data_IF_312228431654
#
_entry.id   IF_312228431654
#
_cell.length_a   1.000
_cell.length_b   1.000
_cell.length_c   1.000
_cell.angle_alpha   90.00
_cell.angle_beta   90.00
_cell.angle_gamma   90.00
#
_symmetry.space_group_name_H-M   'P 1'
#
loop_
_entity.id
_entity.type
_entity.pdbx_description
1 polymer ?
#
# COMPACT_ATOMS: atom_id res chain seq x y z
N UNK A 1 18.60 -14.49 5.01
CA UNK A 1 17.38 -14.88 3.91
C UNK A 1 15.93 -14.27 4.58
N UNK A 2 15.57 -13.41 4.20
CA UNK A 2 14.55 -12.53 4.89
C UNK A 2 13.57 -13.28 4.68
N UNK A 3 13.07 -13.66 3.56
CA UNK A 3 11.39 -14.53 3.50
C UNK A 3 11.41 -14.97 4.68
N UNK A 4 10.13 -14.91 4.88
CA UNK A 4 9.13 -15.93 6.25
C UNK A 4 8.74 -17.03 5.31
N UNK A 5 9.12 -17.90 6.03
CA UNK A 5 9.31 -19.55 5.60
C UNK A 5 7.24 -20.14 6.00
N UNK A 6 6.93 -19.21 6.89
CA UNK A 6 5.69 -19.22 7.91
C UNK A 6 4.51 -19.12 6.43
N UNK A 7 3.26 -19.86 7.14
CA UNK A 7 2.26 -20.59 6.00
C UNK A 7 1.31 -19.06 5.89
N UNK A 8 1.79 -17.85 6.11
CA UNK A 8 1.08 -16.56 6.43
C UNK A 8 1.60 -15.30 5.95
N UNK A 9 2.30 -16.13 4.70
CA UNK A 9 3.23 -14.31 4.43
C UNK A 9 1.91 -13.89 3.46
N UNK A 10 1.69 -12.70 4.23
CA UNK A 10 1.09 -11.81 3.33
C UNK A 10 1.42 -10.87 2.62
N UNK A 11 2.40 -10.78 1.61
CA UNK A 11 3.00 -9.67 1.00
C UNK A 11 2.41 -9.93 -0.55
N UNK A 12 1.56 -8.79 -0.76
CA UNK A 12 1.27 -8.82 -2.19
C UNK A 12 2.29 -8.80 -3.25
N UNK A 13 3.20 -8.33 -2.53
CA UNK A 13 4.75 -7.60 -3.75
C UNK A 13 5.92 -7.38 -2.70
N UNK A 14 7.04 -8.03 -3.66
CA UNK A 14 8.50 -7.85 -2.90
C UNK A 14 8.52 -6.75 -3.77
N UNK A 15 9.60 -6.27 -3.47
CA UNK A 15 10.25 -4.98 -3.99
C UNK A 15 11.58 -5.46 -4.59
N UNK A 16 12.22 -5.20 -5.74
CA UNK A 16 13.70 -5.61 -5.83
C UNK A 16 14.69 -4.41 -5.95
N UNK A 17 15.93 -4.65 -6.02
CA UNK A 17 16.35 -3.62 -5.29
C UNK A 17 17.62 -4.08 -5.94
N UNK A 18 18.30 -3.20 -6.75
CA UNK A 18 19.92 -3.90 -7.50
C UNK A 18 20.84 -2.41 -7.81
N UNK A 19 21.56 -2.45 -7.27
CA UNK A 19 22.78 -1.60 -6.94
C UNK A 19 22.25 -0.16 -6.43
N UNK A 20 21.45 -0.15 -4.92
CA UNK A 20 20.90 0.69 -4.22
C UNK A 20 19.56 1.88 -5.16
N UNK A 21 19.39 0.61 -6.74
CA UNK A 21 17.80 1.30 -7.01
C UNK A 21 16.60 0.25 -6.90
N UNK A 22 15.66 0.60 -7.16
CA UNK A 22 14.30 0.12 -6.88
C UNK A 22 14.11 -0.36 -8.53
N UNK A 23 14.24 -1.62 -9.40
CA UNK A 23 14.08 -2.16 -9.99
C UNK A 23 12.93 -3.21 -10.89
N UNK A 24 11.74 -3.37 -9.96
CA UNK A 24 11.14 -4.25 -10.06
C UNK A 24 10.04 -4.56 -8.98
N UNK A 25 9.54 -5.61 -9.37
CA UNK A 25 8.72 -6.19 -8.15
C UNK A 25 8.25 -7.35 -8.60
N UNK A 26 7.78 -8.76 -7.42
CA UNK A 26 7.18 -9.63 -7.95
C UNK A 26 5.52 -9.85 -7.55
N UNK A 27 5.17 -9.81 -7.26
CA UNK A 27 3.71 -10.35 -6.95
C UNK A 27 3.37 -11.54 -6.29
N UNK A 28 2.28 -10.93 -5.30
CA UNK A 28 1.86 -12.47 -4.78
C UNK A 28 1.34 -13.99 -5.93
N UNK A 29 0.81 -13.30 -7.24
CA UNK A 29 0.67 -14.51 -8.05
C UNK A 29 2.14 -15.28 -8.42
N UNK A 30 3.01 -14.28 -8.80
CA UNK A 30 4.23 -15.07 -9.31
C UNK A 30 4.83 -15.98 -8.19
N UNK A 31 5.23 -15.53 -6.39
CA UNK A 31 5.20 -16.39 -5.97
C UNK A 31 4.50 -17.47 -5.65
N UNK A 32 3.21 -17.34 -5.67
CA UNK A 32 2.98 -18.95 -5.42
C UNK A 32 3.16 -19.62 -6.17
N UNK A 33 3.55 -19.42 -7.38
CA UNK A 33 3.73 -20.56 -8.79
C UNK A 33 5.37 -21.03 -8.59
N UNK A 34 5.83 -20.38 -7.41
CA UNK A 34 7.26 -20.17 -7.47
C UNK A 34 7.13 -21.13 -6.23
N UNK A 35 8.36 -22.20 -6.59
CA UNK A 35 8.54 -23.13 -5.17
C UNK A 35 9.74 -22.15 -4.00
N UNK A 36 9.59 -22.03 -2.89
CA UNK A 36 10.00 -21.46 -1.43
C UNK A 36 11.59 -21.51 -2.13
N UNK A 37 11.79 -22.57 -2.17
CA UNK A 37 13.52 -23.26 -2.04
C UNK A 37 13.95 -22.38 -3.62
N UNK A 38 13.28 -21.74 -4.31
CA UNK A 38 13.82 -20.69 -5.99
C UNK A 38 13.74 -19.33 -5.46
N UNK A 39 13.26 -18.64 -4.56
CA UNK A 39 13.42 -17.54 -4.20
C UNK A 39 14.43 -16.76 -3.45
N UNK A 40 15.82 -17.15 -4.92
CA UNK A 40 16.54 -16.20 -4.78
C UNK A 40 16.90 -15.25 -5.57
N UNK A 41 17.61 -14.23 -5.31
CA UNK A 41 18.07 -12.96 -5.98
C UNK A 41 17.52 -13.12 -7.04
N UNK A 42 18.64 -13.90 -7.98
CA UNK A 42 18.67 -14.30 -9.40
C UNK A 42 17.29 -14.89 -10.32
N UNK A 43 16.87 -15.78 -9.09
CA UNK A 43 15.45 -15.87 -9.78
C UNK A 43 14.42 -15.56 -9.91
N UNK A 44 13.45 -14.18 -8.59
CA UNK A 44 13.07 -13.69 -8.27
C UNK A 44 13.04 -12.25 -9.65
N UNK A 45 14.24 -11.87 -10.60
CA UNK A 45 14.73 -10.68 -11.15
C UNK A 45 14.23 -11.36 -12.45
N UNK A 46 13.78 -12.68 -12.99
CA UNK A 46 13.71 -12.83 -13.72
C UNK A 46 12.25 -12.99 -14.18
N UNK A 47 11.69 -13.22 -13.23
CA UNK A 47 10.24 -12.69 -12.97
C UNK A 47 9.37 -11.56 -12.46
N UNK A 48 10.01 -10.63 -12.42
CA UNK A 48 9.76 -9.05 -12.18
C UNK A 48 9.03 -8.31 -13.07
N UNK A 49 8.28 -7.47 -12.82
CA UNK A 49 7.58 -6.76 -13.30
C UNK A 49 7.92 -5.42 -12.95
N UNK A 50 7.86 -4.08 -14.13
CA UNK A 50 8.28 -2.70 -13.88
C UNK A 50 8.07 -2.29 -12.19
N UNK A 51 8.41 -1.50 -11.83
CA UNK A 51 8.09 -0.96 -10.84
C UNK A 51 7.15 0.04 -10.51
N UNK A 52 6.93 1.00 -11.78
CA UNK A 52 6.12 1.78 -12.30
C UNK A 52 4.65 1.33 -12.58
N UNK A 53 4.27 -0.05 -12.85
CA UNK A 53 3.00 -0.87 -12.79
C UNK A 53 2.24 -0.50 -11.40
N UNK A 54 3.31 -0.24 -10.20
CA UNK A 54 2.42 -0.44 -8.84
C UNK A 54 1.54 0.81 -8.65
N UNK A 55 0.31 0.79 -8.35
CA UNK A 55 -0.25 2.00 -7.75
C UNK A 55 0.53 2.45 -6.88
N UNK A 56 0.71 3.60 -7.18
CA UNK A 56 1.65 4.92 -6.12
C UNK A 56 0.97 6.33 -5.80
N UNK A 57 1.63 6.70 -5.00
CA UNK A 57 0.88 8.28 -4.17
C UNK A 57 2.43 8.70 -3.87
N UNK A 58 2.34 10.11 -3.90
CA UNK A 58 3.62 10.87 -3.70
C UNK A 58 3.77 11.16 -1.85
N UNK A 59 4.16 11.07 -1.20
CA UNK A 59 4.27 11.69 0.10
C UNK A 59 3.67 12.97 0.26
N UNK A 60 3.69 13.83 -0.70
CA UNK A 60 3.61 15.11 -0.72
C UNK A 60 1.52 14.90 -1.20
N UNK A 61 0.80 13.86 -1.05
CA UNK A 61 -0.70 13.86 -1.40
C UNK A 61 -1.15 13.30 -0.53
N UNK A 62 -2.54 14.44 -0.52
CA UNK A 62 -3.53 14.49 0.74
C UNK A 62 -3.79 12.98 0.63
N UNK A 63 -4.52 12.94 1.81
CA UNK A 63 -4.86 12.04 2.63
C UNK A 63 -6.15 11.09 1.84
N UNK A 64 -7.24 12.65 1.31
CA UNK A 64 -8.43 11.45 0.58
C UNK A 64 -7.90 11.33 -0.92
N UNK A 65 -7.29 11.95 -1.64
CA UNK A 65 -6.11 11.21 -2.69
C UNK A 65 -5.68 10.06 -2.44
N UNK A 66 -4.94 9.54 -1.50
CA UNK A 66 -5.24 7.90 -1.16
C UNK A 66 -6.13 7.11 -0.80
N UNK A 67 -7.15 7.81 -0.51
CA UNK A 67 -8.51 6.98 -0.06
C UNK A 67 -9.09 6.40 -1.75
N UNK A 68 -9.05 7.71 -3.00
CA UNK A 68 -9.58 7.22 -4.16
C UNK A 68 -8.43 6.34 -4.71
N UNK A 69 -7.44 6.78 -4.63
CA UNK A 69 -6.23 5.90 -5.36
C UNK A 69 -6.55 4.38 -4.86
N UNK A 70 -6.46 4.17 -3.70
CA UNK A 70 -6.68 2.83 -3.38
C UNK A 70 -7.75 2.33 -3.44
N UNK A 71 -8.86 2.76 -3.65
CA UNK A 71 -9.97 2.41 -3.91
C UNK A 71 -10.08 1.90 -5.61
N UNK A 72 -9.57 2.89 -6.32
CA UNK A 72 -9.49 1.86 -7.75
C UNK A 72 -8.44 1.32 -8.70
N UNK A 73 -7.51 0.29 -7.16
CA UNK A 73 -6.52 -0.44 -7.56
C UNK A 73 -7.11 -1.99 -7.15
N UNK A 74 -6.26 -2.88 -7.55
CA UNK A 74 -6.78 -4.29 -7.09
C UNK A 74 -6.09 -4.53 -5.96
N UNK A 75 -4.95 -4.08 -5.64
CA UNK A 75 -4.26 -4.16 -4.85
C UNK A 75 -4.81 -3.23 -3.70
N UNK A 76 -4.09 -4.09 -2.46
CA UNK A 76 -4.67 -3.95 -0.84
C UNK A 76 -3.72 -2.65 -0.48
N UNK A 77 -2.73 -2.15 -1.28
CA UNK A 77 -2.17 -1.06 -0.56
C UNK A 77 -1.50 -0.29 -1.89
N UNK A 78 -1.21 0.63 -1.58
CA UNK A 78 -0.12 1.65 -2.63
C UNK A 78 1.55 1.69 -2.35
N UNK A 79 2.02 2.10 -3.04
CA UNK A 79 3.50 2.70 -2.90
C UNK A 79 3.46 3.76 -2.55
N UNK A 80 4.24 4.60 -1.85
CA UNK A 80 4.41 5.86 -1.36
C UNK A 80 5.85 5.95 -1.48
N UNK A 81 5.86 6.91 -2.90
CA UNK A 81 6.56 7.40 -3.00
C UNK A 81 7.85 9.06 -2.67
N UNK A 82 8.71 9.00 -2.45
CA UNK A 82 9.20 10.19 -1.92
C UNK A 82 8.94 11.19 -2.87
N UNK A 83 9.50 12.73 -2.79
CA UNK A 83 9.55 13.75 -3.90
C UNK A 83 10.50 13.86 -5.07
N UNK A 84 11.17 12.65 -4.59
CA UNK A 84 12.41 12.59 -5.75
C UNK A 84 12.05 11.16 -6.82
N UNK A 85 10.92 10.82 -6.12
CA UNK A 85 10.35 9.47 -6.87
C UNK A 85 10.79 8.54 -6.59
N UNK A 86 11.32 7.93 -5.82
CA UNK A 86 11.98 6.78 -4.86
C UNK A 86 10.70 6.02 -3.91
N UNK A 87 10.84 4.96 -4.08
CA UNK A 87 9.83 3.94 -2.82
C UNK A 87 10.21 4.25 -1.23
N UNK A 88 9.52 4.82 -0.63
CA UNK A 88 9.75 4.92 0.66
C UNK A 88 8.97 3.71 1.89
N UNK A 89 7.58 3.37 1.57
CA UNK A 89 7.05 2.54 2.07
C UNK A 89 5.89 2.53 1.19
N UNK A 90 5.11 1.81 1.66
CA UNK A 90 3.61 1.51 1.58
C UNK A 90 2.33 1.75 2.39
N UNK A 91 0.81 1.83 1.68
CA UNK A 91 0.39 2.60 2.77
C UNK A 91 -1.27 1.79 1.90
N UNK A 92 -1.83 0.74 3.81
CA UNK A 92 -3.12 0.62 3.18
C UNK A 92 -4.08 0.96 3.59
N UNK A 93 -5.41 0.23 4.16
CA UNK A 93 -6.77 1.20 4.49
C UNK A 93 -6.22 1.34 5.98
N UNK A 94 -6.06 0.54 6.23
CA UNK A 94 -5.16 0.73 7.73
C UNK A 94 -5.05 1.71 8.31
N UNK A 95 -3.67 1.81 7.56
CA UNK A 95 -2.88 2.67 7.38
C UNK A 95 -3.44 4.53 7.31
N UNK A 96 -4.51 4.50 6.68
CA UNK A 96 -5.22 5.64 5.94
C UNK A 96 -6.22 5.86 7.31
N UNK A 97 -7.17 4.93 7.81
CA UNK A 97 -7.72 4.80 9.22
C UNK A 97 -7.16 5.44 10.06
N UNK A 98 -5.90 4.76 10.87
CA UNK A 98 -4.87 5.22 11.82
C UNK A 98 -4.49 6.91 11.62
N UNK A 99 -4.61 7.16 10.28
CA UNK A 99 -4.08 8.82 10.10
C UNK A 99 -5.24 9.96 10.41
N UNK A 100 -6.80 9.28 9.86
CA UNK A 100 -8.06 9.71 10.25
C UNK A 100 -7.81 9.76 11.55
N UNK A 101 -7.97 8.63 12.12
CA UNK A 101 -8.62 8.58 13.71
C UNK A 101 -7.48 9.59 14.52
N UNK A 102 -6.31 10.10 14.06
CA UNK A 102 -5.22 9.87 15.14
C UNK A 102 -5.38 12.08 14.57
N UNK A 103 -6.13 11.85 14.04
CA UNK A 103 -6.14 13.76 13.60
C UNK A 103 -7.51 14.17 14.74
N UNK A 104 -8.41 13.46 14.86
CA UNK A 104 -9.24 13.31 16.28
C UNK A 104 -8.67 12.78 17.72
N UNK A 105 -7.95 12.94 17.56
CA UNK A 105 -6.91 12.28 18.59
C UNK A 105 -7.39 10.48 19.42
N UNK A 106 -7.85 9.85 18.48
CA UNK A 106 -7.96 8.78 18.76
C UNK A 106 -6.83 7.73 18.19
N UNK A 107 -6.45 6.75 18.86
CA UNK A 107 -5.39 5.36 18.48
C UNK A 107 -6.19 4.19 18.96
N UNK A 108 -6.26 3.99 17.97
CA UNK A 108 -6.60 2.45 17.59
C UNK A 108 -5.65 1.02 18.36
N UNK A 109 -6.46 0.54 18.93
CA UNK A 109 -5.60 -0.69 19.70
C UNK A 109 -5.02 -1.66 18.73
N UNK A 110 -4.49 -2.45 19.22
CA UNK A 110 -3.33 -3.16 18.16
C UNK A 110 -4.16 -4.27 17.57
N UNK A 111 -4.89 -5.36 18.71
CA UNK A 111 -6.32 -5.75 18.11
C UNK A 111 -6.78 -5.78 17.32
N UNK A 112 -7.37 -4.18 17.46
CA UNK A 112 -8.42 -3.98 15.59
C UNK A 112 -7.74 -3.45 14.92
N UNK A 113 -6.31 -3.32 15.05
CA UNK A 113 -5.79 -2.89 13.69
C UNK A 113 -5.18 -4.26 13.17
N UNK A 114 -4.71 -4.98 13.59
CA UNK A 114 -4.57 -6.72 12.75
C UNK A 114 -5.87 -7.45 12.19
N UNK A 115 -7.35 -7.19 13.15
CA UNK A 115 -7.86 -7.71 12.63
C UNK A 115 -8.49 -6.97 11.21
N UNK A 116 -8.50 -5.88 11.12
CA UNK A 116 -8.88 -4.35 9.86
C UNK A 116 -7.71 -4.93 8.93
N UNK A 117 -6.51 -5.16 9.17
CA UNK A 117 -5.24 -5.60 8.12
C UNK A 117 -5.73 -6.76 7.87
N UNK A 118 -5.80 -7.41 7.98
CA UNK A 118 -6.02 -8.89 7.68
C UNK A 118 -6.96 -9.20 6.88
N UNK A 119 -8.46 -8.26 7.01
CA UNK A 119 -9.64 -8.50 6.19
C UNK A 119 -9.44 -7.18 4.97
N UNK A 120 -8.65 -6.57 5.20
CA UNK A 120 -8.21 -5.05 4.06
C UNK A 120 -9.26 -4.34 4.41
N UNK A 121 -9.88 -3.81 5.39
CA UNK A 121 -10.66 -3.02 5.58
C UNK A 121 -10.14 -1.87 6.23
N UNK A 122 -10.80 -0.75 6.09
CA UNK A 122 -10.77 0.73 7.14
C UNK A 122 -10.88 0.06 9.09
N UNK A 123 -10.75 0.76 9.67
CA UNK A 123 -11.09 0.02 11.18
C UNK A 123 -12.25 1.43 11.24
N UNK A 124 -12.96 0.39 12.65
CA UNK A 124 -13.88 0.94 12.94
C UNK A 124 -15.19 1.05 12.31
N UNK A 125 -14.90 0.12 11.00
CA UNK A 125 -16.47 0.64 10.00
C UNK A 125 -16.03 1.67 9.60
N UNK A 126 -15.22 2.17 9.09
CA UNK A 126 -15.19 3.86 8.25
C UNK A 126 -15.47 3.73 7.20
N UNK A 127 -16.45 4.47 7.08
CA UNK A 127 -16.62 4.77 5.58
C UNK A 127 -16.15 5.80 4.52
N UNK A 128 -14.52 5.76 4.70
CA UNK A 128 -14.06 6.73 4.33
C UNK A 128 -13.94 6.97 2.77
N UNK A 129 -14.35 6.07 1.73
CA UNK A 129 -14.31 5.62 0.29
C UNK A 129 -15.40 7.22 -0.35
N UNK A 130 -16.73 6.44 0.82
CA UNK A 130 -17.99 7.41 0.17
C UNK A 130 -17.70 9.02 0.97
N UNK A 131 -17.25 9.21 2.08
CA UNK A 131 -16.21 10.21 2.07
C UNK A 131 -15.39 11.02 1.23
N UNK A 132 -14.70 10.90 0.95
CA UNK A 132 -13.73 11.00 -0.26
C UNK A 132 -14.28 11.73 -1.17
N UNK A 133 -14.85 10.28 -2.29
CA UNK A 133 -15.77 10.10 -2.96
C UNK A 133 -17.12 12.20 -3.35
N UNK A 134 -16.56 12.66 -1.58
CA UNK A 134 -18.14 13.70 -1.69
C UNK A 134 -16.81 15.13 -1.62
N UNK A 135 -15.69 14.65 -1.71
CA UNK A 135 -15.01 15.88 -1.44
C UNK A 135 -14.11 15.87 -3.00
N UNK A 136 -14.43 16.55 -3.99
CA UNK A 136 -14.15 16.77 -5.68
C UNK A 136 -13.07 17.72 -5.49
N UNK A 137 -12.37 17.72 -6.08
CA UNK A 137 -11.59 18.75 -6.66
C UNK A 137 -12.13 20.23 -6.42
N UNK A 138 -13.17 20.21 -7.24
CA UNK A 138 -13.75 21.53 -7.06
C UNK A 138 -14.80 21.94 -5.88
N UNK A 139 -14.68 20.56 -5.09
CA UNK A 139 -15.57 20.91 -3.32
C UNK A 139 -14.05 21.70 -2.97
N UNK A 140 -13.31 20.98 -2.91
CA UNK A 140 -11.77 21.46 -1.99
C UNK A 140 -11.75 22.97 -2.67
N UNK A 141 -11.74 23.29 -3.80
CA UNK A 141 -11.32 24.85 -4.05
C UNK A 141 -12.30 25.50 -3.81
N UNK A 142 -13.49 25.05 -3.66
CA UNK A 142 -14.71 26.25 -2.86
C UNK A 142 -14.02 26.14 -2.14
N UNK A 143 -13.99 25.49 -1.38
CA UNK A 143 -13.46 25.64 0.70
C UNK A 143 -12.20 26.40 0.76
N UNK A 144 -11.24 26.25 0.22
CA UNK A 144 -10.27 26.91 0.28
C UNK A 144 -10.50 28.50 0.00
N UNK A 145 -11.49 29.31 -0.94
CA UNK A 145 -12.01 30.38 -0.75
C UNK A 145 -12.62 31.11 0.50
#
# INVERSE_FOLDING_TARGET
>A
NSFNKDKNFNAEWILLCREGRWVGYVNENILKNISVQNWDKKFLYEFSLPIDELPSISEKELLWQAIIKIENTIYSRLLVLSSSGLPIGTLDRVDIGKAVLKKIGLNLPDQLIKVARKENIYPLGLNLFNIAKSITPGDIDGDQK
#
